data_IF_933688162443
#
_entry.id   IF_933688162443
#
_cell.length_a   1.000
_cell.length_b   1.000
_cell.length_c   1.000
_cell.angle_alpha   90.00
_cell.angle_beta   90.00
_cell.angle_gamma   90.00
#
_symmetry.space_group_name_H-M   'P 1'
#
loop_
_entity.id
_entity.type
_entity.pdbx_description
1 polymer ?
#
# COMPACT_ATOMS: atom_id res chain seq x y z
N UNK A 1 6.60 7.36 -18.84
CA UNK A 1 6.67 8.69 -18.58
C UNK A 1 5.80 8.83 -17.26
N UNK A 2 6.27 10.14 -16.48
CA UNK A 2 5.80 10.30 -15.56
C UNK A 2 5.38 12.11 -15.50
N UNK A 3 4.39 12.10 -15.09
CA UNK A 3 4.03 13.54 -14.79
C UNK A 3 4.21 13.95 -12.75
N UNK A 4 4.84 15.22 -12.46
CA UNK A 4 4.74 15.44 -11.56
C UNK A 4 5.64 16.63 -11.76
N UNK A 5 5.79 17.61 -10.52
CA UNK A 5 6.30 19.26 -10.53
C UNK A 5 5.61 20.09 -11.52
N UNK A 6 4.44 19.79 -12.33
CA UNK A 6 4.41 20.35 -13.61
C UNK A 6 4.58 20.32 -14.27
N UNK A 7 5.56 19.01 -14.70
CA UNK A 7 6.27 18.64 -15.55
C UNK A 7 6.18 17.09 -15.90
N UNK A 8 6.50 16.71 -17.20
CA UNK A 8 6.52 15.72 -17.47
C UNK A 8 8.22 14.92 -18.19
N UNK A 9 8.24 13.76 -16.89
CA UNK A 9 9.86 13.05 -16.43
C UNK A 9 9.48 11.91 -17.91
N UNK A 10 10.98 11.58 -18.15
CA UNK A 10 11.38 10.66 -19.09
C UNK A 10 12.07 9.64 -18.39
N UNK A 11 11.81 8.30 -18.25
CA UNK A 11 12.42 7.30 -18.04
C UNK A 11 12.75 6.37 -18.60
N UNK A 12 13.90 5.89 -19.73
CA UNK A 12 14.03 4.72 -19.82
C UNK A 12 13.56 3.68 -19.60
N UNK A 13 13.26 2.52 -19.75
CA UNK A 13 12.88 1.49 -19.35
C UNK A 13 14.16 0.52 -18.78
N UNK A 14 14.15 0.11 -17.78
CA UNK A 14 15.30 -0.12 -16.92
C UNK A 14 15.18 -1.88 -17.46
N UNK A 15 16.78 -2.29 -17.93
CA UNK A 15 16.35 -4.00 -17.80
C UNK A 15 16.88 -4.49 -16.72
N UNK A 16 17.62 -3.91 -15.38
CA UNK A 16 17.82 -4.61 -14.10
C UNK A 16 16.82 -4.79 -13.14
N UNK A 17 15.81 -3.95 -13.55
CA UNK A 17 14.47 -4.23 -12.92
C UNK A 17 13.35 -5.33 -13.33
N UNK A 18 12.79 -6.06 -12.47
CA UNK A 18 11.40 -7.23 -12.99
C UNK A 18 10.66 -6.54 -13.80
N UNK A 19 10.21 -7.24 -14.26
CA UNK A 19 8.71 -6.77 -14.98
C UNK A 19 7.98 -7.57 -14.82
N UNK A 20 7.09 -7.06 -14.84
CA UNK A 20 5.66 -7.93 -14.51
C UNK A 20 5.41 -8.54 -16.13
N UNK A 21 4.52 -9.75 -16.06
CA UNK A 21 3.77 -10.82 -17.20
C UNK A 21 2.83 -10.48 -16.81
N UNK A 22 1.95 -9.40 -16.45
CA UNK A 22 0.46 -9.14 -16.13
C UNK A 22 0.11 -9.34 -17.57
N UNK A 23 -0.93 -9.90 -18.66
CA UNK A 23 -1.97 -9.53 -19.80
C UNK A 23 -2.58 -8.21 -19.61
N UNK A 24 -2.25 -7.64 -20.22
CA UNK A 24 -3.58 -6.46 -19.40
C UNK A 24 -5.10 -6.41 -20.14
N UNK A 25 -5.34 -7.12 -21.06
CA UNK A 25 -7.19 -7.53 -20.93
C UNK A 25 -7.11 -8.37 -20.16
N UNK A 26 -6.25 -8.91 -19.59
CA UNK A 26 -6.94 -10.36 -18.47
C UNK A 26 -7.55 -9.31 -16.79
N UNK A 27 -7.24 -8.19 -17.11
CA UNK A 27 -7.65 -6.98 -15.78
C UNK A 27 -9.08 -6.53 -16.18
N UNK A 28 -9.79 -6.76 -15.86
CA UNK A 28 -10.87 -6.72 -16.34
C UNK A 28 -11.91 -5.91 -15.08
N UNK A 29 -13.02 -4.71 -15.53
CA UNK A 29 -13.74 -4.03 -14.82
C UNK A 29 -14.71 -4.87 -15.05
N UNK A 30 -15.74 -5.14 -13.87
CA UNK A 30 -17.05 -5.22 -13.43
C UNK A 30 -18.03 -4.48 -13.64
N UNK A 31 -19.35 -4.81 -13.67
CA UNK A 31 -20.18 -3.97 -13.84
C UNK A 31 -20.66 -3.07 -12.65
N UNK A 32 -20.32 -3.36 -11.43
CA UNK A 32 -19.91 -2.67 -10.23
C UNK A 32 -19.15 -1.86 -9.80
N UNK A 33 -17.75 -1.99 -10.87
CA UNK A 33 -16.56 -1.19 -11.26
C UNK A 33 -15.37 -1.77 -10.02
N UNK A 34 -15.92 -3.02 -9.89
CA UNK A 34 -14.52 -3.68 -9.10
C UNK A 34 -13.23 -4.19 -10.23
N UNK A 35 -12.42 -4.32 -10.48
CA UNK A 35 -11.18 -4.95 -10.70
C UNK A 35 -10.67 -6.46 -10.48
N UNK A 36 -10.97 -7.60 -11.19
CA UNK A 36 -10.61 -8.76 -11.15
C UNK A 36 -9.39 -9.05 -12.69
N UNK A 37 -8.47 -9.79 -11.94
CA UNK A 37 -7.48 -10.47 -13.00
C UNK A 37 -7.72 -12.30 -13.23
N UNK A 38 -8.70 -11.74 -14.52
CA UNK A 38 -9.19 -13.49 -15.10
C UNK A 38 -8.96 -13.95 -16.31
N UNK A 39 -8.24 -15.41 -16.59
CA UNK A 39 -7.77 -15.87 -17.89
C UNK A 39 -8.98 -15.82 -18.69
N UNK A 40 -8.59 -16.42 -19.40
CA UNK A 40 -9.72 -16.73 -20.91
C UNK A 40 -11.07 -17.91 -20.87
N UNK A 41 -10.23 -18.97 -19.38
CA UNK A 41 -11.45 -19.69 -19.20
C UNK A 41 -12.58 -19.06 -18.07
N UNK A 42 -12.04 -17.77 -17.41
CA UNK A 42 -12.93 -17.18 -16.54
C UNK A 42 -12.58 -17.50 -15.23
N UNK A 43 -11.73 -17.90 -14.94
CA UNK A 43 -10.72 -18.06 -13.79
C UNK A 43 -9.83 -16.83 -13.12
N UNK A 44 -10.83 -16.52 -12.04
CA UNK A 44 -10.44 -15.34 -10.96
C UNK A 44 -9.25 -15.70 -10.40
N UNK A 45 -7.78 -15.08 -10.33
CA UNK A 45 -6.65 -15.19 -10.02
C UNK A 45 -6.50 -14.23 -9.50
N UNK A 46 -7.11 -13.75 -8.73
CA UNK A 46 -6.88 -12.01 -8.12
C UNK A 46 -7.44 -12.42 -6.65
N UNK A 47 -6.71 -11.76 -5.28
CA UNK A 47 -7.94 -11.24 -4.16
C UNK A 47 -8.22 -9.82 -4.36
N UNK A 48 -9.24 -9.83 -3.95
CA UNK A 48 -10.28 -8.37 -3.79
C UNK A 48 -9.54 -7.96 -2.16
N UNK A 49 -9.32 -6.69 -2.24
CA UNK A 49 -8.97 -5.89 -0.87
C UNK A 49 -9.78 -4.37 -0.77
N UNK A 50 -9.34 -3.87 0.47
CA UNK A 50 -9.39 -2.35 0.88
C UNK A 50 -8.39 -2.10 1.88
N UNK A 51 -8.20 -0.76 1.95
CA UNK A 51 -7.31 -0.29 3.04
C UNK A 51 -8.29 0.74 3.63
N UNK A 52 -8.07 1.08 4.80
CA UNK A 52 -8.86 1.98 5.62
C UNK A 52 -7.71 2.23 6.56
N UNK A 53 -8.66 3.34 7.22
CA UNK A 53 -7.97 4.15 8.45
C UNK A 53 -9.20 4.86 8.94
N UNK A 54 -9.12 5.60 10.52
CA UNK A 54 -9.48 7.15 10.83
C UNK A 54 -10.59 7.58 10.23
N UNK A 55 -10.25 7.55 8.60
CA UNK A 55 -11.19 8.11 7.61
C UNK A 55 -12.36 7.82 7.05
N UNK A 56 -12.31 6.28 7.58
CA UNK A 56 -14.09 5.29 7.17
C UNK A 56 -14.63 5.26 8.21
N UNK A 57 -14.05 5.90 9.69
CA UNK A 57 -14.89 6.12 10.92
C UNK A 57 -15.25 4.30 11.72
N UNK A 58 -16.36 4.72 11.85
CA UNK A 58 -16.67 2.81 12.22
C UNK A 58 -17.27 2.04 11.42
N UNK A 59 -16.50 0.98 11.46
CA UNK A 59 -17.41 0.02 10.18
C UNK A 59 -17.67 -1.42 10.60
N UNK A 60 -18.87 -1.63 9.58
CA UNK A 60 -19.66 -2.62 10.01
C UNK A 60 -18.97 -4.04 9.35
N UNK A 61 -18.41 -4.40 9.82
CA UNK A 61 -17.25 -5.92 9.61
C UNK A 61 -17.97 -6.61 9.34
N UNK A 62 -18.68 -7.35 9.89
CA UNK A 62 -19.84 -8.37 9.60
C UNK A 62 -20.29 -8.03 8.20
N UNK A 63 -21.08 -6.69 7.60
CA UNK A 63 -21.11 -6.67 6.27
C UNK A 63 -19.85 -6.43 5.37
N UNK A 64 -18.95 -6.14 5.88
CA UNK A 64 -17.81 -6.17 5.14
C UNK A 64 -17.42 -7.52 4.24
N UNK A 65 -17.21 -8.33 5.27
CA UNK A 65 -17.34 -9.68 4.45
C UNK A 65 -18.10 -10.60 3.81
N UNK A 66 -19.37 -9.55 4.10
CA UNK A 66 -20.27 -10.54 3.15
C UNK A 66 -19.89 -9.60 1.51
N UNK A 67 -19.01 -9.19 1.33
CA UNK A 67 -18.82 -8.40 -0.16
C UNK A 67 -17.78 -8.85 -0.98
N UNK A 68 -17.00 -10.29 -0.52
CA UNK A 68 -15.71 -10.79 -1.13
C UNK A 68 -14.78 -10.34 -0.59
N UNK A 69 -14.38 -9.18 0.23
CA UNK A 69 -13.15 -8.56 0.58
C UNK A 69 -12.36 -9.90 0.93
N UNK A 70 -11.28 -10.21 0.37
CA UNK A 70 -10.26 -11.27 0.98
C UNK A 70 -9.14 -10.85 1.76
N UNK A 71 -8.84 -9.55 1.56
CA UNK A 71 -8.16 -8.82 3.15
C UNK A 71 -8.26 -6.91 2.75
N UNK A 72 -7.73 -6.83 4.02
CA UNK A 72 -7.62 -5.45 4.43
C UNK A 72 -6.00 -5.08 4.88
N UNK A 73 -5.72 -3.83 4.24
CA UNK A 73 -5.13 -3.25 4.90
C UNK A 73 -5.44 -1.84 5.90
N UNK A 74 -4.88 -1.83 7.11
CA UNK A 74 -5.38 -1.27 8.07
C UNK A 74 -4.11 -0.30 8.72
N UNK A 75 -4.73 1.19 8.54
CA UNK A 75 -3.39 2.01 8.81
C UNK A 75 -2.98 1.96 10.73
N UNK A 76 -1.57 1.58 10.90
CA UNK A 76 -1.42 1.49 11.95
C UNK A 76 -1.37 2.84 12.43
N UNK A 77 -0.57 4.16 11.84
CA UNK A 77 -0.54 5.10 12.53
C UNK A 77 0.19 6.35 11.06
N UNK A 78 1.00 7.14 11.76
CA UNK A 78 1.35 8.40 10.72
C UNK A 78 2.42 8.50 11.71
N UNK A 79 3.66 8.99 10.74
CA UNK A 79 4.83 10.18 11.40
C UNK A 79 3.96 11.74 10.76
N UNK A 80 3.99 12.73 11.76
CA UNK A 80 3.51 13.83 11.55
C UNK A 80 4.50 14.87 10.82
N UNK A 81 4.20 15.53 9.69
CA UNK A 81 4.98 16.48 8.77
C UNK A 81 5.56 17.31 9.28
N UNK A 82 5.07 17.77 10.16
CA UNK A 82 5.77 18.95 11.09
C UNK A 82 6.72 18.89 11.69
N UNK A 83 6.27 18.17 13.27
CA UNK A 83 7.20 17.65 14.42
C UNK A 83 7.65 16.13 14.21
N UNK A 84 7.43 15.68 13.39
CA UNK A 84 7.76 14.11 13.35
C UNK A 84 7.13 13.38 14.47
N UNK A 85 6.25 13.84 15.07
CA UNK A 85 5.33 12.28 15.65
C UNK A 85 4.97 11.73 15.31
N UNK A 86 5.25 10.26 15.83
CA UNK A 86 4.26 8.97 15.72
C UNK A 86 3.05 9.58 16.71
N UNK A 87 2.19 9.03 15.46
CA UNK A 87 0.66 8.94 15.81
C UNK A 87 0.08 7.72 15.89
N UNK A 88 -0.64 6.83 16.40
CA UNK A 88 -1.23 5.98 16.50
C UNK A 88 -2.75 6.80 15.71
N UNK A 89 -3.30 5.42 14.62
CA UNK A 89 -4.50 5.57 13.97
C UNK A 89 -5.78 5.60 15.18
N UNK A 90 -6.19 6.50 15.60
CA UNK A 90 -7.90 6.13 16.21
C UNK A 90 -8.50 5.16 16.32
N UNK A 91 -8.57 4.51 14.48
CA UNK A 91 -9.91 3.46 14.58
C UNK A 91 -8.92 1.81 14.45
N UNK A 92 -7.43 2.16 14.15
CA UNK A 92 -6.56 0.69 14.39
C UNK A 92 -6.94 -0.30 14.98
N UNK A 93 -7.06 -0.35 16.57
CA UNK A 93 -7.25 -1.44 17.57
C UNK A 93 -9.25 -1.84 16.80
N UNK A 94 -9.90 -0.91 16.91
CA UNK A 94 -11.18 -1.32 16.13
C UNK A 94 -11.58 -2.17 14.98
N UNK A 95 -10.62 -1.83 14.09
CA UNK A 95 -10.34 -1.75 12.51
C UNK A 95 -9.77 -3.34 12.70
N UNK A 96 -8.66 -3.57 13.03
CA UNK A 96 -7.92 -4.67 13.08
C UNK A 96 -8.48 -5.87 14.06
N UNK A 97 -9.14 -5.70 15.05
CA UNK A 97 -10.70 -6.60 15.70
C UNK A 97 -11.23 -7.24 14.79
N UNK A 98 -11.92 -6.05 14.22
CA UNK A 98 -13.53 -6.48 13.65
C UNK A 98 -13.15 -7.44 12.09
N UNK A 99 -11.93 -7.00 11.36
CA UNK A 99 -11.41 -7.51 10.13
C UNK A 99 -11.25 -9.09 11.11
N UNK A 100 -10.38 -9.33 11.49
CA UNK A 100 -9.86 -10.77 12.35
C UNK A 100 -11.14 -11.60 12.83
N UNK A 101 -12.06 -10.92 13.68
CA UNK A 101 -13.18 -11.63 13.92
C UNK A 101 -14.44 -11.92 12.96
N UNK A 102 -14.43 -11.40 11.66
CA UNK A 102 -15.07 -11.69 10.58
C UNK A 102 -13.66 -12.80 9.87
N UNK A 103 -13.03 -13.19 10.03
CA UNK A 103 -12.30 -14.32 9.39
C UNK A 103 -11.55 -13.43 7.62
N UNK A 104 -11.47 -11.77 7.82
CA UNK A 104 -10.66 -10.90 6.72
C UNK A 104 -9.53 -11.27 7.09
N UNK A 105 -8.42 -11.32 6.15
CA UNK A 105 -6.81 -11.43 6.19
C UNK A 105 -6.22 -10.15 6.52
N UNK A 106 -5.34 -9.28 7.37
CA UNK A 106 -5.13 -8.48 7.52
C UNK A 106 -3.86 -8.19 7.00
N UNK A 107 -3.58 -7.05 6.85
CA UNK A 107 -1.98 -6.03 6.46
C UNK A 107 -2.15 -4.87 7.15
N UNK A 108 -1.58 -4.14 7.47
CA UNK A 108 -0.87 -2.95 8.32
C UNK A 108 -0.14 -1.98 7.62
N UNK A 109 -0.59 -0.93 7.05
CA UNK A 109 0.69 0.13 6.72
C UNK A 109 0.74 1.32 7.33
N UNK A 110 1.74 1.73 7.45
CA UNK A 110 2.13 3.10 8.31
C UNK A 110 2.72 4.20 7.49
N UNK A 111 1.93 5.39 7.51
CA UNK A 111 2.21 6.75 6.52
C UNK A 111 3.55 7.69 6.69
N UNK A 112 4.51 7.23 6.21
CA UNK A 112 6.06 7.56 6.64
C UNK A 112 6.37 9.23 6.49
N UNK A 113 6.58 9.96 7.34
CA UNK A 113 7.52 11.57 7.24
C UNK A 113 8.64 11.41 7.67
N UNK A 114 9.38 9.78 7.77
CA UNK A 114 10.88 10.12 8.18
C UNK A 114 11.95 10.68 7.43
N UNK A 115 12.77 11.37 7.83
CA UNK A 115 13.86 12.42 7.31
C UNK A 115 15.18 11.59 7.26
N UNK A 116 15.04 10.43 8.14
CA UNK A 116 16.41 9.49 8.25
C UNK A 116 16.15 7.97 8.69
N UNK A 117 17.17 7.22 8.47
CA UNK A 117 17.02 5.63 8.80
C UNK A 117 16.70 5.67 9.84
N UNK A 118 16.99 5.94 10.91
CA UNK A 118 16.62 5.84 12.33
C UNK A 118 15.16 6.20 12.84
N UNK A 119 14.24 7.37 12.33
CA UNK A 119 13.11 7.44 12.28
C UNK A 119 12.24 6.27 11.22
N UNK A 120 12.73 6.00 10.36
CA UNK A 120 11.98 5.00 9.73
C UNK A 120 11.99 3.59 10.33
N UNK A 121 13.10 3.54 11.16
CA UNK A 121 13.23 2.24 11.97
C UNK A 121 12.38 2.35 13.70
N UNK A 122 12.48 3.68 13.67
CA UNK A 122 11.55 3.85 15.11
C UNK A 122 9.67 3.37 14.45
N UNK A 123 9.62 4.32 13.14
CA UNK A 123 7.91 3.62 12.65
C UNK A 123 8.11 2.60 12.63
N UNK A 124 8.86 1.34 11.96
CA UNK A 124 8.58 0.25 12.03
C UNK A 124 8.76 -0.97 13.25
N UNK A 125 9.51 -0.07 14.13
CA UNK A 125 8.93 -0.79 15.63
C UNK A 125 7.65 -0.53 16.47
N UNK A 126 7.65 1.17 16.11
CA UNK A 126 6.43 1.25 16.30
C UNK A 126 4.85 0.45 15.94
N UNK A 127 5.30 0.35 14.58
CA UNK A 127 4.17 -0.89 13.96
C UNK A 127 4.53 -2.30 14.34
N UNK A 128 5.31 -2.37 14.85
CA UNK A 128 5.40 -3.99 15.28
C UNK A 128 4.96 -4.39 16.83
N UNK A 129 5.20 -3.24 17.52
CA UNK A 129 5.21 -3.01 18.63
C UNK A 129 3.23 -3.06 18.79
N UNK A 130 2.30 -2.47 18.04
CA UNK A 130 0.88 -2.31 17.86
C UNK A 130 0.54 -3.37 17.35
N UNK A 131 0.84 -4.51 16.60
CA UNK A 131 0.71 -5.80 16.18
C UNK A 131 1.14 -6.83 16.98
N UNK A 132 2.02 -6.74 17.87
CA UNK A 132 2.73 -8.16 18.49
C UNK A 132 1.17 -9.07 18.94
N UNK A 133 0.69 -8.65 19.82
CA UNK A 133 -1.02 -9.69 19.60
C UNK A 133 -1.64 -10.04 19.01
N UNK A 134 -1.51 -9.92 17.25
CA UNK A 134 -2.53 -9.78 16.14
C UNK A 134 -2.13 -10.78 15.27
N UNK A 135 -2.89 -11.50 14.77
CA UNK A 135 -2.59 -12.31 13.60
C UNK A 135 -2.71 -11.89 11.97
N UNK A 136 -1.02 -11.02 11.63
CA UNK A 136 -0.82 -10.49 10.46
C UNK A 136 -0.55 -11.59 9.18
N UNK A 137 -1.70 -11.80 8.42
CA UNK A 137 -1.20 -12.60 7.11
C UNK A 137 -1.20 -12.03 6.20
N UNK A 138 -0.82 -10.62 5.86
CA UNK A 138 -0.95 -9.84 5.24
C UNK A 138 0.18 -9.01 4.69
N UNK A 139 0.81 -8.69 4.18
CA UNK A 139 2.26 -7.52 4.24
C UNK A 139 1.96 -6.63 5.61
N UNK A 140 2.93 -6.01 5.35
CA UNK A 140 3.65 -4.71 6.76
C UNK A 140 3.79 -3.92 6.00
N UNK A 141 3.20 -2.63 5.61
CA UNK A 141 3.47 -1.42 4.03
C UNK A 141 4.22 -0.47 4.87
N UNK A 142 4.99 0.47 3.67
CA UNK A 142 5.81 1.47 4.24
C UNK A 142 4.65 2.13 3.11
N UNK A 143 3.74 3.44 3.69
CA UNK A 143 3.58 4.26 3.01
C UNK A 143 4.02 4.98 2.49
N UNK A 144 4.71 5.30 1.62
CA UNK A 144 5.43 6.76 1.09
C UNK A 144 4.62 7.58 -0.12
N UNK A 145 4.35 8.88 0.10
CA UNK A 145 3.80 10.07 -0.73
C UNK A 145 4.59 10.87 -0.42
N UNK A 146 4.18 11.73 -1.68
CA UNK A 146 4.96 13.11 -1.76
C UNK A 146 3.77 13.87 -1.21
N UNK A 147 4.43 14.38 -0.12
CA UNK A 147 3.68 16.00 0.37
C UNK A 147 3.20 16.64 -0.46
N UNK A 148 2.05 17.27 0.13
CA UNK A 148 1.17 18.42 -1.06
C UNK A 148 2.04 19.72 -0.25
N UNK A 149 2.66 19.75 0.24
CA UNK A 149 3.40 20.84 1.27
C UNK A 149 4.91 21.27 0.93
N UNK A 150 5.28 22.27 0.79
CA UNK A 150 6.51 22.80 0.88
C UNK A 150 6.98 23.08 2.03
N UNK A 151 6.48 22.88 3.68
CA UNK A 151 6.92 22.88 4.82
C UNK A 151 6.99 22.01 5.23
N UNK A 152 6.29 20.71 4.98
CA UNK A 152 6.77 19.42 5.24
C UNK A 152 7.86 19.00 5.55
N UNK A 153 8.59 18.56 6.79
CA UNK A 153 10.26 18.16 7.19
C UNK A 153 10.99 17.04 5.95
N UNK A 154 9.43 16.05 4.88
CA UNK A 154 10.35 15.47 3.94
C UNK A 154 10.47 16.04 2.44
N UNK A 155 9.96 17.05 2.54
CA UNK A 155 9.69 18.46 1.52
C UNK A 155 11.17 18.54 0.70
N UNK A 156 12.35 18.41 0.98
CA UNK A 156 13.71 18.60 0.96
C UNK A 156 14.11 17.18 0.57
N UNK A 157 13.93 16.36 1.24
CA UNK A 157 14.57 15.06 1.16
C UNK A 157 14.91 14.97 -0.55
N UNK A 158 16.27 14.27 -1.08
CA UNK A 158 16.85 13.86 -1.80
C UNK A 158 16.11 12.20 -2.04
N UNK A 159 16.10 11.50 -3.08
CA UNK A 159 15.75 10.26 -3.94
C UNK A 159 16.62 9.16 -3.04
N UNK A 160 18.10 9.99 -2.69
CA UNK A 160 19.12 8.57 -1.52
C UNK A 160 18.43 8.76 -0.29
N UNK A 161 17.65 9.74 0.44
CA UNK A 161 17.32 9.72 1.66
C UNK A 161 16.18 9.35 1.81
N UNK A 162 15.01 9.26 0.95
CA UNK A 162 14.17 8.42 0.35
C UNK A 162 14.12 6.89 0.58
N UNK A 163 14.96 6.71 -0.04
CA UNK A 163 15.43 5.24 -0.61
C UNK A 163 15.98 4.86 0.68
N UNK A 164 16.58 5.54 1.16
CA UNK A 164 17.30 4.81 2.70
C UNK A 164 16.64 4.79 3.58
N UNK A 165 15.48 5.34 4.06
CA UNK A 165 14.23 5.28 4.96
C UNK A 165 13.47 4.02 4.32
N UNK A 166 13.33 4.02 3.60
CA UNK A 166 12.40 2.92 3.06
C UNK A 166 13.15 1.38 3.37
N UNK A 167 13.98 1.46 2.80
CA UNK A 167 14.95 0.33 2.73
C UNK A 167 15.15 -0.14 4.67
N UNK A 168 14.94 0.86 5.46
CA UNK A 168 15.74 0.79 6.49
C UNK A 168 14.45 0.03 7.78
N UNK A 169 13.27 0.75 7.03
CA UNK A 169 11.81 0.17 7.64
C UNK A 169 11.46 -1.13 6.94
N UNK A 170 11.67 -1.34 5.66
CA UNK A 170 11.49 -2.59 5.14
C UNK A 170 12.64 -3.91 5.60
N UNK A 171 13.77 -3.70 5.97
CA UNK A 171 14.30 -4.30 6.49
C UNK A 171 14.25 -4.52 8.47
N UNK A 172 13.71 -4.09 8.86
CA UNK A 172 13.01 -4.00 10.02
C UNK A 172 11.71 -4.76 10.56
N UNK A 173 10.90 -4.51 9.69
CA UNK A 173 10.11 -5.47 9.48
C UNK A 173 10.41 -6.55 8.78
N UNK A 174 10.91 -7.12 7.88
CA UNK A 174 11.77 -8.60 7.23
C UNK A 174 12.35 -9.12 8.35
N UNK A 175 13.35 -8.23 9.50
CA UNK A 175 13.90 -8.48 10.37
C UNK A 175 13.03 -9.14 12.13
N UNK A 176 12.12 -8.65 11.70
CA UNK A 176 10.70 -9.33 12.35
C UNK A 176 9.51 -10.52 12.33
N UNK A 177 10.06 -10.63 11.02
CA UNK A 177 9.41 -11.98 10.14
C UNK A 177 8.33 -11.56 9.39
N UNK A 178 7.94 -10.65 9.51
CA UNK A 178 6.70 -10.11 8.64
C UNK A 178 7.71 -9.77 6.72
N UNK A 179 6.01 -9.95 5.79
CA UNK A 179 6.87 -9.66 4.69
C UNK A 179 6.82 -8.10 4.57
N UNK A 180 7.95 -7.24 3.88
CA UNK A 180 7.74 -5.97 4.37
C UNK A 180 7.18 -5.67 2.55
N UNK A 181 7.08 -4.32 2.60
CA UNK A 181 5.96 -3.89 1.32
C UNK A 181 6.04 -2.52 1.22
N UNK A 182 6.47 -2.04 0.14
CA UNK A 182 6.14 -0.31 0.01
C UNK A 182 5.07 0.24 -1.23
N UNK A 183 4.12 0.88 -0.41
CA UNK A 183 3.18 1.71 -1.01
C UNK A 183 3.53 2.98 -2.15
N UNK A 184 2.93 3.25 -2.70
CA UNK A 184 3.04 4.60 -3.45
C UNK A 184 2.90 4.19 -5.45
N UNK A 185 2.85 5.69 -5.67
CA UNK A 185 2.15 5.78 -7.52
C UNK A 185 3.81 6.12 -8.05
N UNK A 186 3.32 6.60 -9.45
CA UNK A 186 4.25 6.61 -10.18
C UNK A 186 5.84 7.67 -9.91
N UNK A 187 5.11 8.79 -9.11
CA UNK A 187 6.29 9.88 -8.67
C UNK A 187 7.10 9.10 -7.41
N UNK A 188 6.15 8.12 -6.91
CA UNK A 188 7.12 7.41 -5.43
C UNK A 188 8.08 6.79 -6.10
N UNK A 189 7.48 5.82 -6.75
CA UNK A 189 8.51 4.83 -7.43
C UNK A 189 9.31 5.55 -8.70
N UNK A 190 8.88 6.03 -9.67
CA UNK A 190 10.30 6.63 -11.01
C UNK A 190 11.08 7.59 -10.30
N UNK A 191 10.78 8.60 -9.51
CA UNK A 191 11.20 9.80 -8.76
C UNK A 191 11.70 9.69 -7.55
N UNK A 192 11.18 9.99 -6.94
CA UNK A 192 11.15 9.46 -5.56
C UNK A 192 12.31 8.39 -4.72
N UNK A 193 12.27 7.14 -4.91
CA UNK A 193 12.96 6.26 -5.03
C UNK A 193 13.69 5.68 -5.63
N UNK A 194 15.05 4.87 -5.61
CA UNK A 194 15.53 4.15 -6.17
C UNK A 194 15.13 3.09 -6.38
N UNK A 195 14.54 2.44 -6.86
CA UNK A 195 13.73 1.11 -7.83
C UNK A 195 14.65 -0.05 -7.60
N UNK A 196 15.94 0.39 -8.18
CA UNK A 196 17.00 -0.81 -8.30
C UNK A 196 17.48 -1.35 -6.53
N UNK A 197 17.43 -0.29 -5.39
CA UNK A 197 17.81 -0.63 -3.88
C UNK A 197 16.40 -0.91 -3.71
N UNK A 198 15.31 -0.92 -3.96
CA UNK A 198 13.93 -1.39 -3.38
C UNK A 198 13.60 -2.78 -4.12
N UNK A 199 14.23 -3.25 -5.03
CA UNK A 199 13.41 -4.52 -5.65
C UNK A 199 13.15 -5.72 -5.32
N UNK A 200 14.05 -6.00 -3.88
CA UNK A 200 13.83 -6.90 -3.30
C UNK A 200 11.94 -7.10 -2.40
N UNK A 201 11.36 -5.83 -2.32
CA UNK A 201 10.13 -5.75 -1.31
C UNK A 201 9.39 -6.04 -2.71
N UNK A 202 7.96 -6.17 -2.13
CA UNK A 202 6.43 -6.06 -2.91
C UNK A 202 6.57 -4.62 -3.59
N UNK A 203 5.43 -4.26 -4.21
CA UNK A 203 5.01 -2.77 -4.38
C UNK A 203 3.72 -2.95 -4.20
N UNK A 204 2.52 -2.09 -3.48
CA UNK A 204 1.60 -1.76 -3.68
C UNK A 204 1.38 -0.95 -4.28
N UNK A 205 0.96 -0.84 -5.55
CA UNK A 205 0.93 0.55 -6.84
C UNK A 205 -0.37 1.17 -7.12
N UNK A 206 -0.52 2.54 -6.56
CA UNK A 206 -1.61 3.72 -6.51
C UNK A 206 -1.54 3.87 -7.97
N UNK A 207 -2.44 3.75 -8.91
CA UNK A 207 -2.96 4.18 -10.00
C UNK A 207 -4.73 4.10 -10.58
N UNK A 208 -5.28 5.41 -10.65
CA UNK A 208 -6.63 5.33 -10.54
C UNK A 208 -7.17 5.29 -12.02
N UNK A 209 -6.31 4.59 -13.07
CA UNK A 209 -6.84 4.57 -14.37
C UNK A 209 -6.43 2.94 -14.97
N UNK A 210 -7.45 2.83 -16.23
CA UNK A 210 -7.19 1.88 -16.81
C UNK A 210 -6.79 1.43 -18.32
N UNK A 211 -5.90 1.24 -19.22
CA UNK A 211 -5.07 -0.25 -18.36
C UNK A 211 -4.26 0.42 -17.24
N UNK A 212 -3.68 -0.29 -16.04
CA UNK A 212 -2.15 -0.17 -15.43
C UNK A 212 -1.07 0.26 -15.82
N UNK A 213 -0.42 1.39 -15.49
CA UNK A 213 0.71 1.84 -16.07
C UNK A 213 1.82 1.89 -15.43
N UNK A 214 2.67 0.79 -15.16
CA UNK A 214 3.76 0.26 -14.83
C UNK A 214 4.55 -1.06 -15.45
N UNK A 215 5.60 -0.80 -16.01
CA UNK A 215 6.20 -2.21 -16.54
C UNK A 215 7.01 -2.73 -15.59
N UNK A 216 6.77 -2.37 -14.85
CA UNK A 216 7.49 -3.11 -13.93
C UNK A 216 6.66 -3.86 -12.73
N UNK A 217 7.24 -4.78 -11.56
CA UNK A 217 6.74 -6.31 -10.83
C UNK A 217 5.70 -5.15 -9.98
N UNK A 218 4.86 -5.18 -9.63
CA UNK A 218 3.98 -5.17 -8.55
C UNK A 218 2.87 -6.11 -8.16
N UNK A 219 2.70 -6.31 -6.79
CA UNK A 219 1.72 -7.37 -6.28
C UNK A 219 0.22 -7.28 -5.83
N UNK A 220 0.57 -5.72 -6.05
CA UNK A 220 -1.13 -5.11 -5.77
C UNK A 220 -1.40 -3.66 -6.18
N UNK A 221 -2.50 -3.36 -6.76
CA UNK A 221 -2.79 -2.29 -7.33
C UNK A 221 -3.89 -1.92 -7.23
N UNK A 222 -3.71 -0.99 -6.34
CA UNK A 222 -5.11 0.19 -5.86
C UNK A 222 -5.34 1.17 -7.33
N UNK A 223 -7.12 0.38 -7.62
CA UNK A 223 -7.21 1.44 -8.79
C UNK A 223 -8.54 2.37 -8.47
N UNK A 224 -8.75 2.16 -7.36
CA UNK A 224 -9.68 3.51 -6.99
C UNK A 224 -9.81 4.04 -5.59
N UNK A 225 -10.09 5.08 -5.68
CA UNK A 225 -10.03 5.66 -3.99
C UNK A 225 -11.30 6.41 -3.55
N UNK A 226 -12.97 5.43 -4.85
CA UNK A 226 -13.84 6.17 -4.59
C UNK A 226 -14.94 4.82 -5.14
N UNK A 227 -14.41 3.56 -4.20
CA UNK A 227 -14.95 2.53 -4.04
C UNK A 227 -16.19 2.55 -2.94
N UNK A 228 -17.13 1.91 -3.13
CA UNK A 228 -18.14 1.75 -2.57
C UNK A 228 -18.32 0.54 -1.84
N UNK A 229 -18.08 -0.33 -0.20
CA UNK A 229 -18.28 -1.41 0.14
C UNK A 229 -19.47 -1.45 1.45
N UNK A 230 -20.40 -2.38 1.45
CA UNK A 230 -20.95 -2.53 2.20
C UNK A 230 -20.57 -2.66 3.81
N UNK A 231 -20.89 -1.45 4.22
CA UNK A 231 -20.24 -1.99 5.63
C UNK A 231 -19.76 -0.67 6.40
N UNK A 232 -18.67 0.29 4.95
CA UNK A 232 -17.77 1.25 5.35
C UNK A 232 -18.84 2.31 5.11
N UNK A 233 -18.99 3.49 5.34
CA UNK A 233 -19.22 4.83 5.52
C UNK A 233 -18.62 5.55 4.05
N UNK A 234 -19.04 5.91 3.38
CA UNK A 234 -18.39 6.75 2.11
C UNK A 234 -17.66 6.10 1.42
N UNK A 235 -16.51 6.72 0.97
CA UNK A 235 -15.63 6.53 -0.24
C UNK A 235 -14.33 5.31 0.68
N UNK A 236 -14.02 4.27 0.13
CA UNK A 236 -13.40 3.68 0.24
C UNK A 236 -12.16 3.07 -0.58
N UNK A 237 -11.39 2.67 -0.35
CA UNK A 237 -10.01 2.29 -1.25
C UNK A 237 -9.86 0.90 -1.76
N UNK A 238 -10.01 0.80 -3.03
CA UNK A 238 -9.80 -0.33 -4.01
C UNK A 238 -9.15 -1.19 -4.53
N UNK A 239 -8.49 -2.39 -4.06
CA UNK A 239 -7.40 -2.64 -3.75
C UNK A 239 -7.60 -4.22 -4.82
N UNK A 240 -6.92 -4.48 -6.35
CA UNK A 240 -6.40 -5.70 -6.05
C UNK A 240 -5.18 -6.52 -6.66
N UNK A 241 -5.53 -7.66 -5.61
CA UNK A 241 -3.73 -8.40 -5.40
C UNK A 241 -3.57 -9.28 -6.53
N UNK A 242 -2.91 -9.79 -7.10
CA UNK A 242 -1.99 -10.84 -7.78
C UNK A 242 -0.96 -11.78 -7.40
N UNK A 243 -0.82 -11.91 -5.94
CA UNK A 243 0.01 -12.73 -5.48
C UNK A 243 -1.28 -13.30 -4.16
N UNK A 244 -1.00 -14.41 -4.02
CA UNK A 244 -1.42 -14.94 -2.59
C UNK A 244 -0.35 -15.27 -1.70
N UNK A 245 -0.94 -14.05 -0.41
CA UNK A 245 -0.31 -14.00 0.97
C UNK A 245 -0.20 -15.14 2.04
N UNK A 246 -1.41 -16.43 1.44
CA UNK A 246 -1.70 -17.29 2.35
C UNK A 246 -0.86 -18.28 2.59
N UNK A 247 -0.39 -18.59 1.35
CA UNK A 247 0.37 -20.16 1.19
C UNK A 247 1.76 -20.29 0.73
#
# INVERSE_FOLDING_TARGET
MVYADGGYHFFPISDSLKKHNYVYDNFVMQDDGEVVYMDDTQEIHSAKGIDVSRHQGEIDWDRVGGNDISYVFIRAGYRGSSEGKLVEDEYFEDNIKGALDNDIAVGIYFYTQAVTEKEAEEEAEFVLDLIEDYDISYPVVLDLEETGSDTARTAEMTKEEYTKAAVAFCKTIQSAGYTPMIYGNLKTFMIMLDMEQIEEYDKWFAYYDTPVYLPYDFAIWQYSSRGSVGGVNGDVDLNVCMKDYLK
#
